data_IF_212065774918
#
_entry.id   IF_212065774918
#
_cell.length_a   1.000
_cell.length_b   1.000
_cell.length_c   1.000
_cell.angle_alpha   90.00
_cell.angle_beta   90.00
_cell.angle_gamma   90.00
#
_symmetry.space_group_name_H-M   'P 1'
#
loop_
_entity.id
_entity.type
_entity.pdbx_description
1 polymer ?
#
# COMPACT_ATOMS: atom_id res chain seq x y z
N UNK A 1 20.56 3.64 -19.60
CA UNK A 1 20.86 5.42 -18.94
C UNK A 1 19.93 5.26 -17.95
N UNK A 2 20.22 5.38 -16.33
CA UNK A 2 19.74 5.47 -14.80
C UNK A 2 20.08 7.45 -15.22
N UNK A 3 18.52 7.95 -15.30
CA UNK A 3 18.41 9.03 -15.11
C UNK A 3 17.85 8.76 -13.32
N UNK A 4 19.05 9.30 -13.07
CA UNK A 4 18.92 9.85 -10.93
C UNK A 4 17.71 10.33 -11.10
N UNK A 5 16.74 10.53 -9.98
CA UNK A 5 15.73 11.54 -9.80
C UNK A 5 15.96 12.73 -9.34
N UNK A 6 16.33 13.67 -10.87
CA UNK A 6 15.81 14.44 -10.83
C UNK A 6 13.94 14.91 -10.60
N UNK A 7 13.54 15.21 -9.26
CA UNK A 7 12.39 15.72 -9.01
C UNK A 7 11.31 16.53 -9.81
N UNK A 8 11.13 15.56 -10.78
CA UNK A 8 10.04 16.91 -11.64
C UNK A 8 8.84 16.34 -10.89
N UNK A 9 8.11 17.55 -11.13
CA UNK A 9 6.52 17.36 -9.88
C UNK A 9 5.78 16.68 -10.50
N UNK A 10 4.94 15.97 -9.65
CA UNK A 10 3.69 15.61 -10.16
C UNK A 10 2.96 16.50 -11.09
N UNK A 11 2.61 16.56 -12.26
CA UNK A 11 1.66 16.84 -13.50
C UNK A 11 3.09 17.55 -14.71
N UNK A 12 3.97 17.73 -14.24
CA UNK A 12 5.41 17.68 -15.21
C UNK A 12 5.15 16.97 -16.36
N UNK A 13 5.67 16.85 -17.22
CA UNK A 13 5.98 16.48 -19.02
C UNK A 13 7.20 16.53 -18.87
N UNK A 14 8.23 15.08 -18.76
CA UNK A 14 9.40 14.76 -19.36
C UNK A 14 9.40 14.43 -20.66
N UNK A 15 10.17 15.15 -21.70
CA UNK A 15 10.44 14.88 -23.12
C UNK A 15 11.62 14.02 -23.15
N UNK A 16 11.82 12.58 -23.76
CA UNK A 16 13.18 12.58 -23.70
C UNK A 16 13.16 11.35 -25.32
N UNK A 17 14.10 11.95 -25.94
CA UNK A 17 14.45 11.78 -27.50
C UNK A 17 15.47 10.87 -27.85
N UNK A 18 14.92 9.93 -27.95
CA UNK A 18 16.85 8.86 -28.05
C UNK A 18 17.59 8.75 -29.12
N UNK A 19 16.90 9.80 -29.93
CA UNK A 19 17.85 10.67 -31.37
C UNK A 19 19.03 11.06 -31.18
N UNK A 20 19.35 12.04 -29.86
CA UNK A 20 20.44 12.77 -29.65
C UNK A 20 21.47 11.76 -28.86
N UNK A 21 22.43 11.22 -29.72
CA UNK A 21 23.46 11.23 -29.41
C UNK A 21 24.48 9.56 -29.81
N UNK A 22 24.28 8.79 -30.46
CA UNK A 22 25.40 7.72 -30.90
C UNK A 22 24.79 7.30 -32.63
N UNK A 23 26.13 7.49 -33.00
CA UNK A 23 25.86 6.89 -34.24
C UNK A 23 26.50 5.43 -34.06
N UNK A 24 25.50 4.65 -34.52
CA UNK A 24 25.98 2.99 -34.83
C UNK A 24 24.69 1.80 -34.34
N UNK A 25 24.27 1.25 -35.17
CA UNK A 25 24.19 -0.24 -35.16
C UNK A 25 22.47 -0.18 -34.50
N UNK A 26 21.94 -1.33 -34.87
CA UNK A 26 20.71 -1.98 -33.96
C UNK A 26 21.26 -2.55 -32.71
N UNK A 27 21.26 -1.61 -31.56
CA UNK A 27 21.75 -2.00 -30.35
C UNK A 27 20.48 -1.71 -29.18
N UNK A 28 20.17 -2.66 -28.71
CA UNK A 28 18.94 -2.79 -27.73
C UNK A 28 19.27 -1.56 -26.71
N UNK A 29 18.33 -0.59 -26.56
CA UNK A 29 18.50 -0.18 -25.39
C UNK A 29 17.76 -0.05 -24.04
N UNK A 30 17.92 0.12 -22.60
CA UNK A 30 17.31 0.20 -21.81
C UNK A 30 17.04 1.76 -21.07
N UNK A 31 15.72 1.91 -20.93
CA UNK A 31 15.74 3.20 -20.21
C UNK A 31 14.45 3.09 -19.15
N UNK A 32 14.63 3.46 -18.01
CA UNK A 32 14.21 3.14 -16.42
C UNK A 32 14.05 4.72 -16.22
N UNK A 33 12.47 5.02 -15.72
CA UNK A 33 12.18 6.42 -14.52
C UNK A 33 11.12 5.74 -13.94
N UNK A 34 11.55 6.29 -12.76
CA UNK A 34 10.50 5.32 -12.11
C UNK A 34 9.80 6.53 -10.83
N UNK A 35 9.56 7.84 -11.35
CA UNK A 35 9.30 9.10 -10.94
C UNK A 35 7.49 9.19 -11.02
N UNK A 36 7.39 10.15 -10.44
CA UNK A 36 5.76 10.52 -10.70
C UNK A 36 5.08 11.45 -12.04
N UNK A 37 6.47 12.39 -12.30
CA UNK A 37 5.98 12.82 -13.68
C UNK A 37 5.91 12.14 -14.97
N UNK A 38 4.71 12.97 -15.74
CA UNK A 38 4.42 12.19 -17.59
C UNK A 38 5.57 12.03 -18.36
N UNK A 39 6.29 11.15 -18.75
CA UNK A 39 6.89 10.25 -19.36
C UNK A 39 6.29 10.74 -20.72
N UNK A 40 7.09 10.90 -21.94
CA UNK A 40 7.23 11.05 -23.48
C UNK A 40 8.20 10.22 -23.81
N UNK A 41 7.97 9.01 -24.22
CA UNK A 41 9.66 8.58 -24.35
C UNK A 41 9.52 7.90 -26.47
N UNK A 42 10.61 8.48 -26.69
CA UNK A 42 10.22 8.18 -28.38
C UNK A 42 11.38 7.56 -28.61
N UNK A 43 11.77 6.27 -29.21
CA UNK A 43 12.67 5.14 -29.52
C UNK A 43 13.45 5.98 -31.09
N UNK A 44 14.62 5.63 -31.40
CA UNK A 44 15.60 5.70 -32.31
C UNK A 44 14.95 6.28 -33.70
N UNK A 45 14.69 7.38 -34.38
CA UNK A 45 14.19 6.73 -35.99
C UNK A 45 15.19 6.72 -36.97
N UNK A 46 16.34 6.02 -36.31
CA UNK A 46 17.30 5.13 -37.02
C UNK A 46 17.69 3.74 -37.43
N UNK A 47 16.79 3.50 -38.40
CA UNK A 47 16.61 1.99 -38.72
C UNK A 47 17.37 1.50 -37.88
N UNK A 48 16.52 0.50 -36.73
CA UNK A 48 16.98 -0.21 -35.92
C UNK A 48 16.10 -0.77 -35.01
N UNK A 49 16.35 -2.03 -35.25
CA UNK A 49 15.43 -3.18 -35.19
C UNK A 49 16.19 -3.56 -33.67
N UNK A 50 16.09 -2.61 -32.78
CA UNK A 50 16.98 -3.13 -31.57
C UNK A 50 15.74 -3.73 -30.37
N UNK A 51 16.40 -4.62 -29.55
CA UNK A 51 14.96 -4.95 -28.73
C UNK A 51 15.00 -4.40 -27.41
N UNK A 52 13.98 -3.48 -27.10
CA UNK A 52 14.71 -2.39 -26.33
C UNK A 52 13.56 -2.56 -24.91
N UNK A 53 14.01 -2.27 -23.82
CA UNK A 53 13.48 -2.08 -22.33
C UNK A 53 12.91 -0.99 -22.07
N UNK A 54 11.73 -0.62 -21.61
CA UNK A 54 11.17 0.64 -21.01
C UNK A 54 11.03 -0.01 -19.83
N UNK A 55 11.15 0.90 -18.73
CA UNK A 55 10.30 0.82 -17.57
C UNK A 55 9.54 2.37 -16.99
N UNK A 56 8.67 2.04 -16.49
CA UNK A 56 7.87 3.80 -16.24
C UNK A 56 7.30 3.89 -14.91
N UNK A 57 7.04 4.98 -14.42
CA UNK A 57 6.82 5.10 -13.12
C UNK A 57 5.31 5.23 -12.91
N UNK A 58 5.06 6.81 -12.25
CA UNK A 58 3.38 6.44 -11.68
C UNK A 58 2.23 7.76 -12.76
N UNK A 59 3.25 8.44 -13.98
CA UNK A 59 2.82 9.15 -14.37
C UNK A 59 1.83 8.79 -15.26
N UNK A 60 1.36 9.84 -16.74
CA UNK A 60 0.35 9.08 -17.63
C UNK A 60 1.45 9.32 -18.82
N UNK A 61 1.94 7.94 -18.73
CA UNK A 61 3.35 8.53 -20.08
C UNK A 61 2.83 8.06 -21.19
N UNK A 62 3.95 8.19 -22.49
CA UNK A 62 3.53 8.12 -23.44
C UNK A 62 5.20 7.38 -23.95
N UNK A 63 4.97 6.13 -25.00
CA UNK A 63 6.36 5.37 -25.11
C UNK A 63 6.15 5.25 -26.52
N UNK A 64 6.62 5.46 -27.41
CA UNK A 64 6.62 5.30 -28.88
C UNK A 64 8.39 4.64 -29.63
N UNK A 65 7.77 2.92 -29.48
CA UNK A 65 9.01 2.40 -29.78
C UNK A 65 9.05 2.42 -31.48
N UNK A 66 10.28 1.19 -32.31
CA UNK A 66 10.01 1.31 -33.55
C UNK A 66 10.31 -0.22 -34.33
N UNK A 67 11.41 -0.90 -34.40
CA UNK A 67 11.33 -2.32 -34.72
C UNK A 67 12.00 -3.17 -33.61
N UNK A 68 11.22 -3.93 -33.51
CA UNK A 68 12.18 -4.82 -32.37
C UNK A 68 10.96 -5.62 -31.51
N UNK A 69 11.44 -6.71 -31.01
CA UNK A 69 10.53 -7.25 -30.18
C UNK A 69 11.11 -7.08 -28.15
N UNK A 70 10.43 -5.80 -28.33
CA UNK A 70 10.36 -4.93 -27.24
C UNK A 70 9.58 -5.00 -25.98
N UNK A 71 10.04 -4.62 -24.33
CA UNK A 71 9.57 -4.72 -23.48
C UNK A 71 9.67 -3.31 -22.78
N UNK A 72 8.11 -3.42 -22.39
CA UNK A 72 7.76 -2.40 -21.71
C UNK A 72 6.84 -2.26 -20.70
N UNK A 73 7.32 -1.47 -19.05
CA UNK A 73 6.41 -1.68 -18.09
C UNK A 73 6.26 -0.59 -17.94
N UNK A 74 4.65 0.05 -17.51
CA UNK A 74 3.81 0.93 -18.12
C UNK A 74 3.91 1.84 -16.76
N UNK A 75 3.91 0.35 -15.34
CA UNK A 75 3.68 1.61 -13.92
C UNK A 75 2.21 1.83 -13.64
N UNK A 76 2.17 2.85 -13.16
CA UNK A 76 0.88 3.58 -13.13
C UNK A 76 0.64 4.26 -13.66
N UNK A 77 -1.17 4.86 -13.87
CA UNK A 77 -1.28 5.92 -14.55
C UNK A 77 -2.45 5.55 -15.70
N UNK A 78 -2.51 6.33 -16.77
CA UNK A 78 -3.21 6.29 -17.84
C UNK A 78 -2.10 6.44 -18.90
N UNK A 79 -1.68 5.10 -19.45
CA UNK A 79 -0.52 5.30 -20.53
C UNK A 79 -0.67 4.82 -22.09
N UNK A 80 0.21 5.43 -22.58
CA UNK A 80 0.25 5.47 -24.26
C UNK A 80 1.28 4.33 -24.62
N UNK A 81 0.95 3.30 -25.34
CA UNK A 81 1.98 2.80 -25.84
C UNK A 81 2.37 1.91 -26.80
N UNK A 82 3.16 2.25 -27.63
CA UNK A 82 3.40 1.96 -29.19
C UNK A 82 4.54 1.36 -29.37
N UNK A 83 4.68 0.24 -29.28
CA UNK A 83 5.99 -0.98 -29.10
C UNK A 83 6.19 -0.95 -30.44
N UNK A 84 5.58 -0.74 -31.75
CA UNK A 84 6.00 -0.31 -33.21
C UNK A 84 6.01 -2.16 -33.86
N UNK A 85 7.24 -2.25 -34.81
CA UNK A 85 6.91 -3.26 -35.13
C UNK A 85 7.99 -4.69 -34.27
N UNK A 86 6.80 -5.53 -34.23
CA UNK A 86 7.67 -6.82 -33.93
C UNK A 86 6.54 -7.91 -32.72
N UNK A 87 6.99 -8.80 -31.94
CA UNK A 87 6.50 -9.40 -30.90
C UNK A 87 6.83 -8.10 -29.55
N UNK A 88 5.88 -7.42 -29.30
CA UNK A 88 5.67 -6.66 -28.39
C UNK A 88 5.31 -6.98 -26.79
N UNK A 89 5.92 -6.78 -25.39
CA UNK A 89 5.01 -7.06 -24.42
C UNK A 89 5.10 -5.67 -23.55
N UNK A 90 3.76 -5.51 -23.56
CA UNK A 90 3.45 -4.39 -22.25
C UNK A 90 3.36 -5.21 -21.08
N UNK A 91 3.99 -4.34 -20.00
CA UNK A 91 3.18 -4.94 -18.12
C UNK A 91 2.89 -4.28 -17.48
N UNK A 92 1.69 -4.25 -17.19
CA UNK A 92 0.90 -3.53 -16.32
C UNK A 92 0.98 -4.02 -15.02
N UNK A 93 1.17 -3.25 -13.96
CA UNK A 93 0.83 -3.39 -12.68
C UNK A 93 -0.86 -3.59 -11.83
N UNK A 94 -0.79 -5.03 -11.48
CA UNK A 94 -1.94 -5.00 -10.80
C UNK A 94 -2.99 -6.54 -11.79
N UNK A 95 -3.82 -6.45 -11.34
CA UNK A 95 -5.18 -7.50 -12.35
C UNK A 95 -5.66 -7.10 -13.46
N UNK A 96 -5.79 -7.43 -14.42
CA UNK A 96 -6.26 -7.38 -15.53
C UNK A 96 -7.91 -7.03 -15.61
N UNK A 97 -8.28 -6.97 -14.79
CA UNK A 97 -9.88 -6.12 -13.78
C UNK A 97 -9.58 -4.90 -13.82
N UNK A 98 -8.51 -4.41 -13.41
CA UNK A 98 -8.13 -3.08 -13.26
C UNK A 98 -8.20 -2.06 -14.80
N UNK A 99 -8.06 -2.73 -15.74
CA UNK A 99 -7.84 -2.10 -16.71
C UNK A 99 -9.12 -2.51 -17.68
N UNK A 100 -9.36 -1.43 -19.06
CA UNK A 100 -10.05 -1.47 -20.17
C UNK A 100 -9.27 -1.52 -20.68
N UNK A 101 -9.28 -2.48 -21.98
CA UNK A 101 -8.32 -2.80 -23.18
C UNK A 101 -9.20 -2.93 -24.18
N UNK A 102 -8.60 -2.28 -25.20
CA UNK A 102 -9.89 -1.60 -26.26
C UNK A 102 -8.71 -1.89 -27.83
N UNK A 103 -8.88 -2.73 -28.40
CA UNK A 103 -8.36 -3.01 -29.51
C UNK A 103 -8.41 -2.01 -30.67
N UNK A 104 -7.83 -0.93 -30.89
CA UNK A 104 -8.24 0.13 -31.86
C UNK A 104 -7.49 0.18 -33.76
N UNK A 105 -6.92 -0.79 -33.92
CA UNK A 105 -6.49 -1.20 -35.11
C UNK A 105 -5.50 -2.47 -35.13
N UNK A 106 -5.22 -2.90 -36.25
CA UNK A 106 -4.65 -4.31 -36.58
C UNK A 106 -3.16 -4.12 -35.27
N UNK A 107 -3.47 -5.27 -34.14
CA UNK A 107 -2.36 -5.23 -33.12
C UNK A 107 -2.11 -3.71 -32.57
N UNK A 108 -3.38 -2.69 -32.23
CA UNK A 108 -2.88 -1.74 -31.93
C UNK A 108 -4.14 -1.66 -30.52
N UNK A 109 -3.27 -1.82 -29.38
CA UNK A 109 -4.42 -1.38 -28.39
C UNK A 109 -4.72 -0.35 -27.18
N UNK A 110 -5.40 -0.08 -27.08
CA UNK A 110 -5.19 1.26 -26.01
C UNK A 110 -6.05 0.66 -24.36
N UNK A 111 -5.04 0.97 -23.28
CA UNK A 111 -4.99 0.26 -22.09
C UNK A 111 -5.40 1.69 -20.85
N UNK A 112 -6.60 1.37 -20.56
CA UNK A 112 -6.70 2.02 -19.87
C UNK A 112 -7.06 1.59 -17.98
N UNK A 113 -5.98 1.92 -17.45
CA UNK A 113 -6.57 1.87 -16.06
C UNK A 113 -7.41 2.74 -15.13
N UNK A 114 -8.53 1.90 -15.12
CA UNK A 114 -9.09 2.32 -14.06
C UNK A 114 -8.98 2.44 -12.67
N UNK A 115 -8.04 2.11 -12.05
CA UNK A 115 -7.68 2.35 -10.82
C UNK A 115 -7.68 3.93 -10.70
N UNK A 116 -8.38 4.53 -9.82
CA UNK A 116 -7.92 5.90 -9.34
C UNK A 116 -7.40 6.14 -8.62
N UNK A 117 -5.95 7.16 -9.55
CA UNK A 117 -4.44 7.22 -8.38
C UNK A 117 -4.76 7.14 -7.06
N UNK A 118 -4.47 6.89 -6.13
CA UNK A 118 -4.19 6.51 -5.29
C UNK A 118 -3.93 7.93 -4.03
N UNK A 119 -4.85 8.97 -4.97
CA UNK A 119 -4.76 10.40 -4.04
C UNK A 119 -5.06 9.95 -2.63
N UNK A 120 -3.79 10.17 -1.76
CA UNK A 120 -3.94 9.71 -0.20
C UNK A 120 -4.80 11.22 0.15
N UNK A 121 -5.97 10.83 0.03
CA UNK A 121 -7.34 11.88 0.65
C UNK A 121 -7.26 11.13 2.23
N UNK A 122 -7.18 12.48 3.42
CA UNK A 122 -7.94 12.06 4.55
C UNK A 122 -8.80 11.67 4.80
N UNK A 123 -9.20 10.78 5.41
CA UNK A 123 -10.30 10.18 5.58
C UNK A 123 -10.43 9.54 7.15
N UNK A 124 -11.43 10.46 8.03
CA UNK A 124 -11.86 9.98 9.32
C UNK A 124 -12.09 8.66 9.68
N UNK A 125 -11.06 7.90 10.18
CA UNK A 125 -11.55 6.47 10.56
C UNK A 125 -13.05 6.70 11.52
N UNK A 126 -12.50 7.37 12.19
CA UNK A 126 -13.36 7.43 13.53
C UNK A 126 -13.08 9.26 13.90
N UNK A 127 -14.57 9.63 14.38
CA UNK A 127 -14.64 11.36 15.19
C UNK A 127 -14.92 10.76 16.23
N UNK A 128 -15.29 10.01 17.33
CA UNK A 128 -15.67 9.78 18.65
C UNK A 128 -14.36 9.12 19.44
N UNK A 129 -13.59 9.10 19.13
CA UNK A 129 -12.28 8.38 19.69
C UNK A 129 -11.61 9.68 20.27
N UNK A 130 -11.78 9.57 21.55
CA UNK A 130 -11.74 10.91 22.50
C UNK A 130 -9.85 10.82 23.10
N UNK A 131 -8.89 11.34 22.66
CA UNK A 131 -7.71 11.42 23.17
C UNK A 131 -7.05 9.77 22.94
N UNK A 132 -7.15 9.83 21.47
CA UNK A 132 -6.27 8.62 21.27
C UNK A 132 -4.91 8.68 21.11
N UNK A 133 -4.19 7.71 22.55
CA UNK A 133 -3.00 7.86 22.76
C UNK A 133 -1.67 6.60 21.88
N UNK A 134 -2.59 5.43 20.95
CA UNK A 134 -1.88 4.67 21.10
C UNK A 134 -2.69 4.10 20.08
N UNK A 135 -2.37 3.43 18.49
CA UNK A 135 -2.78 2.74 17.52
C UNK A 135 -1.89 1.39 17.16
N UNK A 136 -2.72 0.35 16.91
CA UNK A 136 -1.99 -0.81 16.37
C UNK A 136 -2.73 -0.89 15.11
N UNK A 137 -2.05 -1.57 14.13
CA UNK A 137 -2.90 -2.23 12.57
C UNK A 137 -2.65 -3.90 12.77
N UNK A 138 -3.33 -4.75 12.71
CA UNK A 138 -3.27 -5.90 12.29
C UNK A 138 -4.74 -6.67 11.64
N UNK A 139 -4.45 -7.94 11.23
CA UNK A 139 -5.51 -8.63 10.80
C UNK A 139 -6.16 -9.26 11.80
N UNK A 140 -7.04 -8.96 12.80
CA UNK A 140 -7.57 -8.94 14.56
C UNK A 140 -8.40 -10.36 14.06
N UNK A 141 -9.51 -10.30 13.13
CA UNK A 141 -10.34 -11.21 12.97
C UNK A 141 -9.74 -13.03 11.84
N UNK A 142 -8.48 -12.77 11.46
CA UNK A 142 -8.17 -13.23 10.64
C UNK A 142 -8.55 -13.85 8.92
N UNK A 143 -9.03 -12.26 8.60
CA UNK A 143 -10.12 -12.76 7.49
C UNK A 143 -9.41 -12.09 6.70
N UNK A 144 -7.74 -11.69 6.63
CA UNK A 144 -6.93 -11.33 5.16
C UNK A 144 -6.62 -9.66 5.07
N UNK A 145 -7.56 -9.08 5.60
CA UNK A 145 -7.70 -7.54 5.84
C UNK A 145 -7.25 -6.69 6.99
N UNK A 146 -5.95 -5.94 7.06
CA UNK A 146 -5.98 -5.00 8.21
C UNK A 146 -6.84 -4.14 8.85
N UNK A 147 -7.02 -4.61 10.23
CA UNK A 147 -8.12 -3.62 10.89
C UNK A 147 -7.03 -2.47 11.23
N UNK A 148 -8.11 -2.21 12.54
CA UNK A 148 -6.73 -1.20 13.40
C UNK A 148 -7.58 -1.29 15.10
N UNK A 149 -6.82 -1.02 15.81
CA UNK A 149 -6.84 -1.15 17.21
C UNK A 149 -6.10 0.14 18.18
N UNK A 150 -7.03 0.86 18.72
CA UNK A 150 -6.55 1.91 19.53
C UNK A 150 -6.93 2.20 21.18
N UNK A 151 -6.09 2.71 21.46
CA UNK A 151 -6.00 2.65 23.08
C UNK A 151 -6.68 5.02 22.97
N UNK A 152 -7.81 4.91 23.77
CA UNK A 152 -8.24 5.78 24.11
C UNK A 152 -8.39 6.46 25.94
N UNK A 153 -7.25 7.77 25.91
CA UNK A 153 -7.36 7.68 27.57
C UNK A 153 -8.18 9.12 27.52
N UNK A 154 -9.60 9.55 27.12
CA UNK A 154 -10.28 10.43 27.53
C UNK A 154 -11.55 9.87 27.94
N UNK A 155 -11.85 8.78 27.08
CA UNK A 155 -13.04 8.09 27.09
C UNK A 155 -12.82 7.01 27.18
N UNK A 156 -11.82 6.32 27.59
CA UNK A 156 -11.03 5.01 28.44
C UNK A 156 -11.78 4.01 28.02
N UNK A 157 -11.36 4.03 26.94
CA UNK A 157 -11.83 3.00 25.90
C UNK A 157 -10.75 2.27 24.93
N UNK A 158 -10.66 0.96 25.44
CA UNK A 158 -9.76 0.03 23.80
C UNK A 158 -10.82 -0.32 22.45
N UNK A 159 -10.83 0.16 21.83
CA UNK A 159 -11.25 -0.26 20.89
C UNK A 159 -10.97 -1.23 19.42
N UNK A 160 -11.46 -1.95 18.43
CA UNK A 160 -11.23 -2.08 17.22
C UNK A 160 -12.26 -1.40 16.57
N UNK A 161 -11.49 -1.46 15.10
CA UNK A 161 -12.18 -0.93 13.82
C UNK A 161 -11.96 -1.81 12.74
N UNK A 162 -13.01 -2.86 12.89
CA UNK A 162 -12.88 -4.08 11.71
C UNK A 162 -12.76 -3.23 10.01
N UNK A 163 -11.78 -3.36 9.30
CA UNK A 163 -12.04 -2.63 8.07
C UNK A 163 -13.37 -3.69 6.98
N UNK A 164 -13.85 -3.05 6.46
CA UNK A 164 -15.41 -3.72 5.28
C UNK A 164 -14.76 -4.39 4.19
N UNK A 165 -13.31 -4.82 3.91
CA UNK A 165 -12.77 -5.29 2.93
C UNK A 165 -12.96 -4.75 1.65
N UNK A 166 -13.69 -3.13 1.48
CA UNK A 166 -13.03 -2.95 0.38
C UNK A 166 -11.98 -1.80 -0.34
N UNK A 167 -11.79 -1.52 -1.32
CA UNK A 167 -10.40 -0.87 -1.93
C UNK A 167 -10.85 -0.15 -1.44
N UNK A 168 -11.68 1.01 -0.85
CA UNK A 168 -11.37 2.10 -0.07
C UNK A 168 -12.11 1.86 1.57
N UNK A 169 -11.65 1.00 1.92
CA UNK A 169 -11.91 0.77 3.46
C UNK A 169 -12.63 1.73 4.16
N UNK A 170 -13.80 1.42 4.36
CA UNK A 170 -14.57 1.60 5.99
C UNK A 170 -14.45 0.93 6.87
N UNK A 171 -14.58 1.59 8.01
CA UNK A 171 -14.27 0.59 9.25
C UNK A 171 -15.55 1.11 10.51
N UNK A 172 -15.90 -0.36 11.17
CA UNK A 172 -16.64 -0.03 12.23
C UNK A 172 -16.19 -0.43 13.34
N UNK A 173 -16.46 0.91 14.23
CA UNK A 173 -16.11 0.46 15.54
C UNK A 173 -16.87 -0.86 16.29
N UNK A 174 -16.19 -1.55 17.11
CA UNK A 174 -16.61 -2.23 18.39
C UNK A 174 -15.74 -1.75 19.89
N UNK A 175 -16.42 -1.57 20.80
CA UNK A 175 -15.59 -1.00 22.35
C UNK A 175 -15.45 -2.66 22.84
N UNK A 176 -13.67 -2.94 22.92
CA UNK A 176 -13.82 -4.20 23.49
C UNK A 176 -13.69 -3.76 24.80
N UNK A 177 -13.12 -2.53 25.10
CA UNK A 177 -13.46 -2.23 27.13
C UNK A 177 -14.02 -0.66 27.12
N UNK A 178 -14.40 0.07 28.14
CA UNK A 178 -15.28 1.38 28.33
C UNK A 178 -14.66 1.34 29.73
N UNK A 179 -13.45 0.02 30.24
CA UNK A 179 -13.12 0.68 31.43
C UNK A 179 -11.78 0.45 31.68
N UNK A 180 -10.66 1.13 30.56
CA UNK A 180 -8.91 0.90 30.67
C UNK A 180 -8.88 2.44 30.94
N UNK A 181 -8.91 2.77 32.33
CA UNK A 181 -9.14 4.07 32.99
C UNK A 181 -7.76 5.05 32.45
N UNK A 182 -7.97 6.22 31.32
CA UNK A 182 -6.76 6.66 30.65
C UNK A 182 -5.66 5.33 30.43
N UNK A 183 -6.69 5.00 29.12
CA UNK A 183 -5.93 4.09 28.03
C UNK A 183 -4.66 4.67 27.22
N UNK A 184 -3.38 4.33 27.62
CA UNK A 184 -2.10 5.14 27.48
C UNK A 184 -1.59 4.23 25.82
N UNK A 185 -1.07 3.00 26.04
CA UNK A 185 -0.60 1.95 25.49
C UNK A 185 -1.53 0.86 25.29
N UNK A 186 -0.86 0.29 23.63
CA UNK A 186 -1.47 -1.25 23.81
C UNK A 186 -0.54 -1.90 22.93
N UNK A 187 -0.74 -3.51 22.92
CA UNK A 187 0.18 -4.26 22.04
C UNK A 187 -0.68 -5.44 21.58
N UNK A 188 -0.42 -5.84 20.01
CA UNK A 188 -1.17 -6.87 19.84
C UNK A 188 -0.07 -8.28 19.14
N UNK A 189 -0.75 -8.90 19.49
CA UNK A 189 0.49 -10.32 19.81
C UNK A 189 -0.84 -11.55 20.43
N UNK A 190 -0.29 -12.78 19.51
CA UNK A 190 -0.90 -14.00 20.10
C UNK A 190 0.16 -14.26 21.01
N UNK A 191 -0.98 -14.31 22.27
CA UNK A 191 -0.71 -14.40 23.52
C UNK A 191 -0.20 -15.31 24.43
N UNK A 192 -1.38 -16.64 24.03
CA UNK A 192 -1.36 -18.04 24.47
C UNK A 192 -1.21 -19.11 23.51
N UNK A 193 -0.73 -18.31 22.65
CA UNK A 193 -0.27 -19.89 21.22
C UNK A 193 -0.97 -20.48 20.33
N UNK A 194 -3.12 -19.72 19.86
CA UNK A 194 -3.71 -20.48 19.77
C UNK A 194 -3.90 -20.10 18.12
N UNK A 195 -2.46 -19.06 18.11
CA UNK A 195 -2.87 -18.41 16.55
C UNK A 195 -3.60 -17.14 16.41
N UNK A 196 -4.85 -17.04 17.20
CA UNK A 196 -5.52 -15.52 16.65
C UNK A 196 -4.51 -14.45 17.73
N UNK A 197 -5.08 -13.32 17.32
CA UNK A 197 -4.18 -12.08 17.75
C UNK A 197 -5.21 -11.50 19.12
N UNK A 198 -4.19 -11.08 20.26
CA UNK A 198 -5.22 -10.59 21.47
C UNK A 198 -4.54 -9.08 21.45
N UNK A 199 -4.96 -8.34 22.57
CA UNK A 199 -4.55 -7.28 22.65
C UNK A 199 -4.57 -7.21 24.49
N UNK A 200 -3.18 -6.43 24.13
CA UNK A 200 -2.42 -6.00 26.15
C UNK A 200 -2.48 -4.37 26.04
N UNK A 201 -3.46 -4.05 27.05
CA UNK A 201 -3.05 -2.83 27.35
C UNK A 201 -2.40 -2.20 28.61
N UNK A 202 -1.87 -1.02 28.87
CA UNK A 202 -2.01 -0.55 29.81
C UNK A 202 -2.38 0.72 30.05
N UNK A 203 -3.16 1.17 31.12
CA UNK A 203 -3.85 2.16 31.57
C UNK A 203 -3.91 2.90 33.00
N UNK A 204 -3.46 4.44 32.59
CA UNK A 204 -2.40 5.33 34.05
C UNK A 204 -3.22 5.08 35.00
N UNK A 205 -4.67 5.75 35.08
CA UNK A 205 -5.38 5.87 36.00
C UNK A 205 -5.96 4.64 37.32
N UNK A 206 -6.67 3.79 36.41
CA UNK A 206 -6.12 2.38 37.21
C UNK A 206 -5.21 1.33 37.37
N UNK A 207 -3.77 1.68 36.99
CA UNK A 207 -2.83 1.33 37.47
C UNK A 207 -2.54 -0.48 37.12
N UNK A 208 -3.52 -0.29 35.70
CA UNK A 208 -3.53 -1.80 35.41
C UNK A 208 -2.82 -2.41 34.24
N UNK A 209 -2.41 -3.67 33.71
CA UNK A 209 -1.98 -4.22 32.11
C UNK A 209 -3.20 -4.99 32.13
N UNK A 210 -3.93 -4.94 31.01
CA UNK A 210 -4.44 -5.78 30.87
C UNK A 210 -4.68 -6.68 30.31
N UNK A 211 -5.32 -8.13 29.44
CA UNK A 211 -5.17 -9.07 28.39
C UNK A 211 -6.67 -8.95 27.83
N UNK A 212 -6.76 -8.75 26.68
CA UNK A 212 -8.40 -8.56 26.08
C UNK A 212 -7.99 -10.26 24.86
N UNK A 213 -7.99 -11.26 25.43
CA UNK A 213 -8.45 -12.64 24.82
C UNK A 213 -9.39 -12.72 23.76
N UNK A 214 -8.99 -12.69 22.24
CA UNK A 214 -9.50 -12.77 21.46
C UNK A 214 -9.82 -14.26 21.22
N UNK A 215 -11.41 -14.35 20.57
CA UNK A 215 -11.81 -15.97 20.71
C UNK A 215 -11.81 -16.70 19.49
N UNK A 216 -11.21 -15.99 18.52
CA UNK A 216 -10.46 -16.44 16.87
C UNK A 216 -11.77 -16.42 16.28
N UNK A 217 -12.77 -16.20 16.38
CA UNK A 217 -13.77 -15.92 15.69
C UNK A 217 -13.88 -14.72 14.55
N UNK A 218 -14.44 -15.02 13.24
CA UNK A 218 -14.83 -13.83 12.53
C UNK A 218 -15.76 -12.73 12.77
N UNK A 219 -16.21 -12.92 14.25
CA UNK A 219 -16.89 -11.88 15.23
C UNK A 219 -16.10 -12.26 15.67
N UNK A 220 -14.97 -11.62 16.76
CA UNK A 220 -14.51 -12.19 17.56
C UNK A 220 -15.49 -11.61 19.23
N UNK A 221 -15.58 -12.09 19.93
CA UNK A 221 -15.74 -11.88 21.30
C UNK A 221 -14.98 -12.13 22.68
N UNK A 222 -14.52 -11.01 23.35
CA UNK A 222 -13.15 -10.68 24.12
C UNK A 222 -13.47 -11.33 25.47
N UNK A 223 -12.12 -12.01 26.19
CA UNK A 223 -12.49 -12.08 27.27
C UNK A 223 -11.29 -11.45 28.06
N UNK A 224 -12.16 -10.49 28.85
CA UNK A 224 -10.87 -9.66 30.04
C UNK A 224 -9.90 -10.42 31.36
N UNK A 225 -8.72 -10.31 31.16
CA UNK A 225 -7.58 -10.77 31.88
C UNK A 225 -7.28 -9.80 32.58
N UNK A 226 -6.60 -9.86 33.94
CA UNK A 226 -5.90 -8.37 34.42
C UNK A 226 -4.57 -9.16 35.10
N UNK A 227 -3.48 -8.54 34.06
CA UNK A 227 -2.36 -8.71 34.23
C UNK A 227 -1.92 -8.52 35.24
N UNK A 228 -1.76 -7.31 35.86
CA UNK A 228 -1.38 -6.16 37.13
C UNK A 228 -2.41 -5.34 37.27
N UNK A 229 -2.84 -4.60 38.76
CA UNK A 229 -3.77 -3.97 39.19
C UNK A 229 -2.78 -2.93 39.97
N UNK A 230 -1.67 -2.86 39.93
CA UNK A 230 -0.39 -2.25 40.92
C UNK A 230 0.59 -1.81 39.74
N UNK A 231 0.33 -1.80 38.84
CA UNK A 231 1.35 -1.00 37.81
C UNK A 231 1.13 0.67 37.70
N UNK A 232 1.46 1.64 38.77
CA UNK A 232 1.65 2.58 39.07
C UNK A 232 1.65 3.43 37.75
N UNK A 233 0.82 4.35 37.13
CA UNK A 233 0.83 5.40 35.63
C UNK A 233 1.06 4.02 34.69
N UNK A 234 0.69 2.93 34.36
CA UNK A 234 0.66 2.52 33.17
C UNK A 234 0.96 3.19 32.11
N UNK A 235 1.94 3.35 31.22
CA UNK A 235 1.58 4.38 29.80
C UNK A 235 1.95 2.79 28.59
N UNK A 236 2.86 2.51 29.18
CA UNK A 236 2.97 1.53 27.38
C UNK A 236 3.43 0.19 28.20
N UNK A 237 2.87 -0.60 26.93
CA UNK A 237 3.40 -2.32 27.30
C UNK A 237 4.03 -3.09 25.83
N UNK A 238 4.71 -3.83 26.28
CA UNK A 238 5.43 -4.44 24.85
C UNK A 238 5.35 -5.56 25.41
N UNK A 239 5.13 -6.76 24.26
CA UNK A 239 5.26 -8.06 24.50
C UNK A 239 6.56 -8.79 23.52
N UNK A 240 7.28 -9.48 24.32
CA UNK A 240 8.52 -10.31 23.42
C UNK A 240 8.67 -11.79 24.11
N UNK A 241 8.89 -12.38 23.73
CA UNK A 241 9.21 -13.99 24.06
C UNK A 241 10.84 -13.63 24.49
N UNK A 242 10.69 -13.62 25.96
CA UNK A 242 12.32 -13.64 26.39
C UNK A 242 13.29 -15.04 26.94
N UNK A 243 12.56 -16.22 26.52
CA UNK A 243 13.21 -17.02 27.53
C UNK A 243 12.91 -18.07 26.10
N UNK A 244 12.17 -18.23 25.17
CA UNK A 244 12.37 -18.99 23.67
C UNK A 244 11.84 -20.54 23.82
N UNK A 245 10.56 -20.07 24.80
CA UNK A 245 9.86 -21.56 25.27
C UNK A 245 8.47 -21.57 24.19
#
# INVERSE_FOLDING_TARGET
WELGSQAASSGETLVIDANYGWEGGASNQNFIYTGEANITYKGSDRELSGNDTVVLGSGNDTVTLNEGDDVITAGAGNDTIDGGKGEDIAIFSGNKSDYTITETGYGQYQVVDNRTASTWSAADIATSADGVMDAHVADINGDGYLDIVTASMHDNTIAWYENNKDRNPTFTKEDISTNAASANGIFVADLDGDGDLDIISASANDDKIAWYENSGDTSPWWQTREIATSADQASKVFVADLDGD
#
